data_IF_432962052309
#
_entry.id   IF_432962052309
#
_cell.length_a   1.000
_cell.length_b   1.000
_cell.length_c   1.000
_cell.angle_alpha   90.00
_cell.angle_beta   90.00
_cell.angle_gamma   90.00
#
_symmetry.space_group_name_H-M   'P 1'
#
loop_
_entity.id
_entity.type
_entity.pdbx_description
1 polymer ?
2 non-polymer ?
3 non-polymer ?
4 water ?
#
# COMPACT_ATOMS: atom_id res chain seq x y z
N UNK A 2 -24.05 -4.92 18.14
CA UNK A 2 -22.91 -5.29 17.20
C UNK A 2 -23.35 -6.47 16.28
N UNK A 3 -23.20 -6.31 14.97
CA UNK A 3 -23.62 -7.33 13.96
C UNK A 3 -22.68 -8.49 13.94
N UNK A 4 -23.07 -9.53 13.20
CA UNK A 4 -22.29 -10.77 13.17
C UNK A 4 -20.82 -10.49 12.87
N UNK A 5 -19.96 -11.22 13.57
CA UNK A 5 -18.53 -11.17 13.36
C UNK A 5 -18.22 -11.53 11.92
N UNK A 6 -17.32 -10.77 11.30
CA UNK A 6 -16.92 -10.98 9.91
C UNK A 6 -15.50 -11.53 9.82
N UNK A 7 -15.38 -12.71 9.22
CA UNK A 7 -14.06 -13.33 9.10
C UNK A 7 -13.41 -13.00 7.78
N UNK A 8 -12.41 -12.14 7.80
CA UNK A 8 -11.65 -11.83 6.58
C UNK A 8 -11.14 -13.12 5.88
N UNK A 9 -11.71 -13.36 4.71
CA UNK A 9 -11.36 -14.45 3.82
C UNK A 9 -9.88 -14.37 3.42
N UNK A 10 -9.08 -15.34 3.87
CA UNK A 10 -7.68 -15.34 3.39
C UNK A 10 -7.40 -15.63 1.89
N UNK A 11 -8.41 -15.88 1.08
CA UNK A 11 -8.21 -16.14 -0.35
C UNK A 11 -8.77 -15.00 -1.15
N UNK A 12 -9.44 -14.07 -0.47
CA UNK A 12 -9.94 -12.88 -1.09
C UNK A 12 -10.71 -13.29 -2.32
N UNK A 13 -11.73 -14.08 -2.07
CA UNK A 13 -12.57 -14.53 -3.13
C UNK A 13 -13.70 -13.56 -3.45
N UNK A 14 -13.93 -12.57 -2.57
CA UNK A 14 -15.04 -11.64 -2.76
C UNK A 14 -14.83 -10.32 -1.99
N UNK A 15 -13.77 -9.59 -2.34
CA UNK A 15 -13.42 -8.33 -1.66
C UNK A 15 -14.57 -7.33 -1.72
N UNK A 16 -15.23 -7.22 -2.87
CA UNK A 16 -16.22 -6.16 -3.02
C UNK A 16 -17.41 -6.38 -2.04
N UNK A 17 -17.76 -7.64 -1.78
CA UNK A 17 -18.79 -8.03 -0.80
C UNK A 17 -18.40 -8.01 0.67
N UNK A 18 -17.18 -8.45 0.97
CA UNK A 18 -16.59 -8.21 2.29
C UNK A 18 -16.70 -6.71 2.59
N UNK A 19 -16.21 -5.87 1.69
CA UNK A 19 -16.24 -4.43 1.91
C UNK A 19 -17.63 -3.88 2.20
N UNK A 20 -18.61 -4.38 1.46
CA UNK A 20 -20.00 -3.97 1.67
C UNK A 20 -20.59 -4.42 3.03
N UNK A 21 -20.14 -5.57 3.49
CA UNK A 21 -20.57 -6.12 4.74
C UNK A 21 -20.02 -5.30 5.87
N UNK A 22 -18.72 -5.02 5.83
CA UNK A 22 -18.11 -4.13 6.81
C UNK A 22 -18.77 -2.74 6.77
N UNK A 23 -19.12 -2.28 5.57
CA UNK A 23 -19.87 -1.03 5.45
C UNK A 23 -21.16 -1.12 6.29
N UNK A 24 -21.91 -2.20 6.09
CA UNK A 24 -23.18 -2.45 6.77
C UNK A 24 -23.06 -2.62 8.29
N UNK A 25 -21.96 -3.24 8.71
CA UNK A 25 -21.67 -3.47 10.12
C UNK A 25 -21.03 -2.28 10.78
N UNK A 26 -20.82 -1.19 10.05
CA UNK A 26 -20.16 -0.05 10.62
C UNK A 26 -21.06 0.66 11.61
N UNK A 27 -20.53 1.66 12.29
CA UNK A 27 -19.21 2.24 12.03
C UNK A 27 -18.06 1.39 12.48
N UNK A 28 -18.24 0.71 13.60
CA UNK A 28 -17.25 -0.18 14.17
C UNK A 28 -17.83 -1.59 14.16
N UNK A 29 -17.14 -2.47 13.42
CA UNK A 29 -17.52 -3.84 13.20
C UNK A 29 -16.58 -4.81 13.92
N UNK A 30 -17.19 -5.89 14.41
CA UNK A 30 -16.45 -7.02 14.94
C UNK A 30 -15.81 -7.74 13.76
N UNK A 31 -14.54 -8.12 13.90
CA UNK A 31 -13.83 -8.81 12.81
C UNK A 31 -12.96 -9.92 13.37
N UNK A 32 -12.74 -10.94 12.54
CA UNK A 32 -11.84 -12.03 12.88
C UNK A 32 -10.76 -12.11 11.83
N UNK A 33 -9.53 -11.97 12.28
CA UNK A 33 -8.38 -12.11 11.42
C UNK A 33 -7.98 -13.56 11.39
N UNK A 34 -7.40 -14.02 10.27
CA UNK A 34 -6.86 -15.38 10.13
C UNK A 34 -6.05 -15.88 11.34
N UNK A 35 -6.28 -17.14 11.71
CA UNK A 35 -5.77 -17.72 12.96
C UNK A 35 -6.71 -17.45 14.10
N UNK A 36 -7.94 -17.04 13.80
CA UNK A 36 -8.98 -16.87 14.83
C UNK A 36 -8.84 -15.69 15.76
N UNK A 37 -8.06 -14.68 15.37
CA UNK A 37 -7.77 -13.53 16.23
C UNK A 37 -8.83 -12.46 16.10
N UNK A 38 -9.52 -12.21 17.20
CA UNK A 38 -10.61 -11.26 17.27
C UNK A 38 -10.09 -9.83 17.50
N UNK A 39 -10.54 -8.90 16.65
CA UNK A 39 -10.23 -7.46 16.68
C UNK A 39 -11.43 -6.73 16.14
N UNK A 40 -11.41 -5.41 16.22
CA UNK A 40 -12.53 -4.60 15.75
C UNK A 40 -12.04 -3.88 14.52
N UNK A 41 -12.97 -3.24 13.80
CA UNK A 41 -12.62 -2.61 12.53
C UNK A 41 -13.48 -1.40 12.30
N UNK A 42 -12.88 -0.27 11.95
CA UNK A 42 -13.66 0.96 11.63
C UNK A 42 -13.90 1.01 10.12
N UNK A 43 -15.15 1.22 9.75
CA UNK A 43 -15.60 1.05 8.36
C UNK A 43 -16.38 2.25 7.80
N UNK A 44 -16.37 3.37 8.50
CA UNK A 44 -17.03 4.57 8.03
C UNK A 44 -15.98 5.67 7.95
N UNK A 45 -16.21 6.61 7.04
CA UNK A 45 -15.24 7.64 6.77
C UNK A 45 -15.12 8.57 7.98
N UNK A 46 -16.23 9.25 8.31
CA UNK A 46 -16.26 10.21 9.44
C UNK A 46 -15.55 9.69 10.68
N UNK A 47 -15.87 8.46 11.05
CA UNK A 47 -15.39 7.86 12.30
C UNK A 47 -13.93 7.39 12.24
N UNK A 48 -13.46 6.99 11.05
CA UNK A 48 -12.06 6.60 10.86
C UNK A 48 -11.10 7.76 11.02
N UNK A 49 -11.56 8.95 10.58
CA UNK A 49 -10.80 10.19 10.71
C UNK A 49 -10.57 10.47 12.19
N UNK A 50 -11.68 10.41 12.94
CA UNK A 50 -11.68 10.58 14.38
C UNK A 50 -10.70 9.66 15.10
N UNK A 51 -10.78 8.35 14.86
CA UNK A 51 -9.87 7.40 15.54
C UNK A 51 -8.41 7.56 15.15
N UNK A 52 -8.19 7.96 13.91
CA UNK A 52 -6.85 8.15 13.47
C UNK A 52 -6.21 9.38 14.13
N UNK A 53 -6.99 10.36 14.56
CA UNK A 53 -6.46 11.55 15.28
C UNK A 53 -6.65 11.54 16.83
N UNK A 54 -7.07 10.41 17.40
CA UNK A 54 -7.34 10.28 18.84
C UNK A 54 -6.10 9.75 19.53
N UNK A 55 -5.57 10.46 20.53
CA UNK A 55 -4.30 10.05 21.18
C UNK A 55 -4.50 8.83 22.08
N UNK A 56 -5.76 8.52 22.40
CA UNK A 56 -6.14 7.26 23.08
C UNK A 56 -6.00 5.99 22.22
N UNK A 57 -5.86 6.13 20.90
CA UNK A 57 -5.64 4.99 19.99
C UNK A 57 -4.18 5.02 19.63
N UNK A 58 -3.48 3.90 19.83
CA UNK A 58 -2.00 3.86 19.80
C UNK A 58 -1.45 2.64 19.09
N UNK A 59 -0.14 2.64 18.82
CA UNK A 59 0.52 1.57 18.10
C UNK A 59 1.38 0.67 18.99
N UNK A 60 1.37 0.91 20.30
CA UNK A 60 2.15 0.12 21.22
C UNK A 60 1.42 -1.20 21.49
N UNK A 61 1.97 -2.29 20.95
CA UNK A 61 1.36 -3.61 21.07
C UNK A 61 1.25 -4.13 22.49
N UNK A 62 2.13 -3.67 23.37
CA UNK A 62 2.02 -3.96 24.79
C UNK A 62 0.70 -3.46 25.40
N UNK A 63 -0.05 -2.61 24.69
CA UNK A 63 -1.41 -2.21 25.10
C UNK A 63 -2.51 -3.26 24.72
N UNK A 64 -2.17 -4.23 23.85
CA UNK A 64 -3.11 -5.26 23.34
C UNK A 64 -3.40 -6.38 24.34
N UNK A 65 -4.59 -6.41 24.93
CA UNK A 65 -5.02 -7.51 25.85
C UNK A 65 -4.55 -8.89 25.37
N UNK A 66 -4.91 -9.21 24.15
CA UNK A 66 -4.53 -10.45 23.52
C UNK A 66 -3.01 -10.74 23.53
N UNK A 67 -2.18 -9.71 23.51
CA UNK A 67 -0.71 -9.87 23.40
C UNK A 67 -0.02 -9.90 24.78
N UNK A 68 -0.51 -9.05 25.68
CA UNK A 68 -0.23 -9.18 27.11
C UNK A 68 -0.45 -10.61 27.53
N UNK A 69 -1.66 -11.13 27.32
CA UNK A 69 -1.99 -12.53 27.63
C UNK A 69 -1.33 -13.60 26.70
N UNK A 70 -0.19 -13.31 26.04
CA UNK A 70 0.46 -14.25 25.09
C UNK A 70 -0.44 -15.14 24.23
N UNK A 71 -1.60 -14.63 23.78
CA UNK A 71 -2.57 -15.39 22.91
C UNK A 71 -2.23 -15.38 21.41
N UNK A 72 -1.29 -14.52 21.00
CA UNK A 72 -0.94 -14.40 19.58
C UNK A 72 0.24 -15.32 19.31
N UNK A 73 0.02 -16.41 18.54
CA UNK A 73 1.20 -17.23 18.22
C UNK A 73 2.40 -16.40 17.72
N UNK A 74 3.61 -16.76 18.15
CA UNK A 74 4.83 -16.29 17.47
C UNK A 74 4.89 -16.75 15.99
N UNK A 75 4.38 -17.94 15.69
CA UNK A 75 4.33 -18.47 14.31
C UNK A 75 3.21 -17.87 13.38
N UNK A 76 2.41 -16.93 13.91
CA UNK A 76 1.29 -16.29 13.19
C UNK A 76 1.72 -15.77 11.83
N UNK A 77 0.89 -15.98 10.79
CA UNK A 77 1.24 -15.36 9.51
C UNK A 77 1.27 -13.82 9.55
N UNK A 78 0.32 -13.21 10.26
CA UNK A 78 0.21 -11.75 10.28
C UNK A 78 1.17 -11.03 11.22
N UNK A 79 2.01 -11.80 11.91
CA UNK A 79 2.93 -11.23 12.88
C UNK A 79 3.85 -10.20 12.25
N UNK A 80 4.29 -10.46 11.01
CA UNK A 80 5.11 -9.49 10.25
C UNK A 80 4.52 -8.08 10.25
N UNK A 81 3.22 -7.96 10.01
CA UNK A 81 2.56 -6.68 9.99
C UNK A 81 2.30 -6.15 11.40
N UNK A 82 1.89 -7.04 12.29
CA UNK A 82 1.45 -6.61 13.63
C UNK A 82 2.62 -6.14 14.53
N UNK A 83 3.77 -6.78 14.40
CA UNK A 83 4.96 -6.46 15.17
C UNK A 83 6.19 -6.57 14.26
N UNK A 84 6.45 -5.50 13.47
CA UNK A 84 7.66 -5.41 12.60
C UNK A 84 8.89 -4.76 13.29
N UNK A 85 8.75 -4.37 14.55
CA UNK A 85 9.83 -3.74 15.28
C UNK A 85 9.69 -2.23 15.34
N UNK A 86 10.72 -1.60 15.89
CA UNK A 86 10.75 -0.16 16.17
C UNK A 86 11.05 0.59 14.85
N UNK A 87 10.15 1.50 14.49
CA UNK A 87 10.27 2.29 13.28
C UNK A 87 9.27 3.41 13.44
N UNK A 88 9.28 4.32 12.48
CA UNK A 88 8.28 5.39 12.39
C UNK A 88 6.84 4.86 12.57
N UNK A 89 6.56 3.70 11.97
CA UNK A 89 5.23 3.07 11.91
C UNK A 89 4.55 2.69 13.26
N UNK A 90 5.39 2.37 14.24
CA UNK A 90 4.99 1.62 15.41
C UNK A 90 5.01 2.43 16.71
N UNK A 91 5.34 3.73 16.64
CA UNK A 91 5.51 4.59 17.84
C UNK A 91 4.58 5.78 17.72
N UNK A 92 4.57 6.69 18.71
CA UNK A 92 3.61 7.81 18.70
C UNK A 92 4.10 9.15 19.34
N UNK A 93 3.30 10.20 19.11
CA UNK A 93 3.45 11.53 19.73
C UNK A 93 4.79 12.24 19.58
N UNK A 94 5.48 12.49 20.70
CA UNK A 94 6.82 13.09 20.60
C UNK A 94 7.91 12.14 20.08
N UNK A 95 7.81 10.85 20.35
CA UNK A 95 8.83 9.88 19.90
C UNK A 95 8.80 9.73 18.36
N UNK A 96 7.59 9.84 17.80
CA UNK A 96 7.29 9.64 16.36
C UNK A 96 8.01 10.66 15.47
N UNK A 97 7.69 11.95 15.67
CA UNK A 97 8.35 13.05 14.98
C UNK A 97 9.87 12.87 14.75
N UNK A 98 10.57 12.24 15.69
CA UNK A 98 12.03 12.04 15.55
C UNK A 98 12.42 11.06 14.45
N UNK A 99 11.65 9.99 14.29
CA UNK A 99 11.95 9.00 13.25
C UNK A 99 11.38 9.40 11.87
N UNK A 100 10.21 10.03 11.87
CA UNK A 100 9.58 10.55 10.63
C UNK A 100 10.41 11.62 9.90
N UNK A 101 10.83 12.64 10.64
CA UNK A 101 11.27 13.91 10.03
C UNK A 101 12.26 13.83 8.86
N UNK A 102 13.36 13.09 8.94
CA UNK A 102 14.27 13.10 7.78
C UNK A 102 13.69 12.40 6.54
N UNK A 103 12.70 11.53 6.76
CA UNK A 103 11.98 10.85 5.67
C UNK A 103 10.86 11.74 5.09
N UNK A 104 10.09 12.42 5.95
CA UNK A 104 9.05 13.38 5.48
C UNK A 104 9.60 14.58 4.65
N UNK A 105 10.82 15.03 4.98
CA UNK A 105 11.53 16.06 4.20
C UNK A 105 11.98 15.56 2.82
N UNK A 106 12.54 14.36 2.77
CA UNK A 106 13.02 13.79 1.51
C UNK A 106 11.94 13.46 0.46
N UNK A 107 10.67 13.34 0.85
CA UNK A 107 9.57 12.97 -0.08
C UNK A 107 8.48 14.05 -0.20
N UNK A 108 8.90 15.33 -0.21
CA UNK A 108 7.99 16.48 -0.44
C UNK A 108 7.77 16.64 -1.94
N UNK A 109 6.78 17.45 -2.32
CA UNK A 109 6.53 17.63 -3.77
C UNK A 109 7.78 18.23 -4.43
N UNK A 110 8.44 19.15 -3.74
CA UNK A 110 9.64 19.79 -4.23
C UNK A 110 10.81 18.76 -4.31
N UNK A 111 11.11 18.08 -3.21
CA UNK A 111 12.30 17.23 -3.19
C UNK A 111 12.15 15.93 -4.01
N UNK A 112 10.92 15.63 -4.46
CA UNK A 112 10.62 14.44 -5.31
C UNK A 112 10.45 14.75 -6.82
N UNK A 113 10.05 15.98 -7.13
CA UNK A 113 10.13 16.55 -8.48
C UNK A 113 11.47 16.29 -9.17
N UNK A 114 12.56 16.28 -8.40
CA UNK A 114 13.89 16.01 -8.93
C UNK A 114 14.07 14.57 -9.45
N UNK A 115 13.21 13.63 -9.04
CA UNK A 115 13.28 12.22 -9.48
C UNK A 115 12.63 11.96 -10.84
N UNK A 116 11.87 12.94 -11.32
CA UNK A 116 11.04 12.83 -12.50
C UNK A 116 11.81 12.41 -13.73
N UNK A 117 12.97 13.04 -13.91
CA UNK A 117 13.88 12.71 -14.99
C UNK A 117 14.12 11.21 -14.99
N UNK A 118 14.52 10.69 -13.82
CA UNK A 118 14.70 9.26 -13.57
C UNK A 118 13.49 8.39 -13.89
N UNK A 119 12.30 8.79 -13.43
CA UNK A 119 11.07 8.00 -13.62
C UNK A 119 10.63 7.97 -15.09
N UNK A 120 10.69 9.12 -15.78
CA UNK A 120 10.49 9.14 -17.23
C UNK A 120 11.45 8.19 -17.93
N UNK A 121 12.72 8.21 -17.53
CA UNK A 121 13.75 7.31 -18.07
C UNK A 121 13.32 5.84 -18.02
N UNK A 122 13.04 5.36 -16.80
CA UNK A 122 12.65 3.98 -16.53
C UNK A 122 11.35 3.57 -17.21
N UNK A 123 10.35 4.45 -17.18
CA UNK A 123 9.13 4.23 -17.94
C UNK A 123 9.41 4.09 -19.45
N UNK A 124 10.12 5.06 -20.01
CA UNK A 124 10.34 5.06 -21.45
C UNK A 124 11.11 3.80 -21.87
N UNK A 125 11.98 3.29 -20.99
CA UNK A 125 12.58 1.97 -21.18
C UNK A 125 11.52 0.85 -21.16
N UNK A 126 10.88 0.58 -20.00
CA UNK A 126 9.80 -0.44 -19.88
C UNK A 126 8.87 -0.51 -21.08
N UNK A 127 8.53 0.66 -21.61
CA UNK A 127 7.78 0.73 -22.84
C UNK A 127 8.54 0.10 -24.01
N UNK A 128 9.84 0.34 -24.14
CA UNK A 128 10.66 -0.33 -25.19
C UNK A 128 10.60 -1.86 -25.09
N UNK A 129 10.52 -2.42 -23.88
CA UNK A 129 10.56 -3.87 -23.65
C UNK A 129 9.24 -4.53 -24.04
N UNK A 130 8.12 -3.87 -23.79
CA UNK A 130 6.84 -4.19 -24.43
C UNK A 130 7.01 -3.82 -25.89
N UNK A 131 6.17 -4.28 -26.82
CA UNK A 131 6.50 -4.09 -28.27
C UNK A 131 7.75 -4.93 -28.73
N UNK A 132 8.86 -4.93 -27.98
CA UNK A 132 9.90 -6.00 -28.08
C UNK A 132 9.36 -7.44 -27.90
N UNK A 133 8.14 -7.57 -27.38
CA UNK A 133 7.44 -8.84 -27.28
C UNK A 133 6.58 -9.04 -28.54
N UNK A 134 6.30 -10.30 -28.90
CA UNK A 134 5.51 -10.62 -30.11
C UNK A 134 4.07 -10.13 -30.06
N UNK A 135 3.74 -9.20 -30.97
CA UNK A 135 2.39 -8.62 -31.07
C UNK A 135 1.35 -9.70 -31.34
N UNK A 136 0.10 -9.41 -30.97
CA UNK A 136 -1.01 -10.39 -31.02
C UNK A 136 -1.22 -11.16 -29.72
N UNK A 137 -0.12 -11.63 -29.12
CA UNK A 137 -0.17 -12.51 -27.95
C UNK A 137 -0.25 -11.74 -26.63
N UNK A 138 -1.25 -12.07 -25.78
CA UNK A 138 -1.42 -11.43 -24.48
C UNK A 138 -0.15 -11.27 -23.67
N UNK A 139 -0.11 -10.21 -22.90
CA UNK A 139 0.99 -9.94 -22.00
C UNK A 139 0.40 -9.68 -20.62
N UNK A 140 1.14 -10.08 -19.58
CA UNK A 140 0.80 -9.78 -18.20
C UNK A 140 1.37 -8.41 -17.91
N UNK A 141 0.51 -7.41 -17.99
CA UNK A 141 0.89 -6.04 -17.68
C UNK A 141 1.43 -5.87 -16.26
N UNK A 142 1.06 -6.77 -15.35
CA UNK A 142 1.60 -6.73 -14.00
C UNK A 142 3.08 -7.04 -13.99
N UNK A 143 3.49 -8.14 -14.62
CA UNK A 143 4.87 -8.61 -14.51
C UNK A 143 5.87 -7.78 -15.32
N UNK A 144 5.41 -7.31 -16.49
CA UNK A 144 6.26 -6.64 -17.48
C UNK A 144 6.34 -5.12 -17.34
N UNK A 145 5.39 -4.52 -16.63
CA UNK A 145 5.29 -3.05 -16.53
C UNK A 145 5.06 -2.52 -15.12
N UNK A 146 3.95 -2.93 -14.52
CA UNK A 146 3.60 -2.47 -13.19
C UNK A 146 4.61 -2.86 -12.10
N UNK A 147 5.05 -4.12 -12.06
CA UNK A 147 5.91 -4.56 -10.95
C UNK A 147 7.30 -3.88 -10.95
N UNK A 148 8.05 -4.02 -12.05
CA UNK A 148 9.44 -3.57 -11.98
C UNK A 148 9.60 -2.06 -11.81
N UNK A 149 8.64 -1.26 -12.28
CA UNK A 149 8.85 0.18 -12.34
C UNK A 149 9.02 0.79 -10.95
N UNK A 150 8.01 0.69 -10.08
CA UNK A 150 8.19 1.29 -8.76
C UNK A 150 9.24 0.64 -7.89
N UNK A 151 9.54 -0.62 -8.15
CA UNK A 151 10.66 -1.26 -7.49
C UNK A 151 11.97 -0.54 -7.81
N UNK A 152 12.35 -0.56 -9.11
CA UNK A 152 13.51 0.22 -9.63
C UNK A 152 13.62 1.59 -8.97
N UNK A 153 12.50 2.33 -8.96
CA UNK A 153 12.43 3.69 -8.43
C UNK A 153 12.88 3.72 -6.99
N UNK A 154 12.15 3.01 -6.17
CA UNK A 154 12.39 3.03 -4.73
C UNK A 154 13.76 2.39 -4.37
N UNK A 155 14.21 1.42 -5.17
CA UNK A 155 15.58 0.90 -5.06
C UNK A 155 16.58 2.04 -5.23
N UNK A 156 16.43 2.80 -6.31
CA UNK A 156 17.28 3.96 -6.61
C UNK A 156 17.25 4.93 -5.44
N UNK A 157 16.06 5.30 -4.98
CA UNK A 157 15.88 6.25 -3.85
C UNK A 157 16.67 5.89 -2.58
N UNK A 158 16.72 4.61 -2.25
CA UNK A 158 17.45 4.09 -1.10
C UNK A 158 18.83 3.52 -1.48
N UNK A 159 19.21 3.62 -2.74
CA UNK A 159 20.50 3.09 -3.21
C UNK A 159 20.70 1.58 -3.16
N UNK A 160 19.60 0.82 -3.14
CA UNK A 160 19.64 -0.64 -3.06
C UNK A 160 20.18 -1.21 -4.38
N UNK A 161 21.17 -2.09 -4.27
CA UNK A 161 21.76 -2.77 -5.41
C UNK A 161 20.71 -3.57 -6.21
N UNK A 162 20.71 -3.41 -7.53
CA UNK A 162 19.71 -4.04 -8.40
C UNK A 162 19.85 -5.56 -8.57
N UNK A 163 20.98 -6.16 -8.22
CA UNK A 163 21.14 -7.61 -8.33
C UNK A 163 20.40 -8.39 -7.22
N UNK A 164 19.87 -7.70 -6.21
CA UNK A 164 18.99 -8.31 -5.18
C UNK A 164 17.48 -8.26 -5.49
N UNK A 165 17.09 -7.74 -6.65
CA UNK A 165 15.68 -7.68 -7.07
C UNK A 165 14.99 -9.04 -7.16
N UNK A 166 15.56 -9.99 -7.93
CA UNK A 166 14.88 -11.28 -8.07
C UNK A 166 14.76 -12.01 -6.74
N UNK A 167 15.72 -11.77 -5.84
CA UNK A 167 15.63 -12.29 -4.50
C UNK A 167 14.63 -11.54 -3.63
N UNK A 168 14.54 -10.21 -3.75
CA UNK A 168 13.51 -9.46 -3.01
C UNK A 168 12.09 -9.75 -3.50
N UNK A 169 11.92 -9.99 -4.79
CA UNK A 169 10.63 -10.37 -5.33
C UNK A 169 10.14 -11.63 -4.63
N UNK A 170 10.97 -12.68 -4.70
CA UNK A 170 10.61 -14.00 -4.18
C UNK A 170 10.34 -14.02 -2.68
N UNK A 171 10.93 -13.08 -1.93
CA UNK A 171 10.71 -12.93 -0.47
C UNK A 171 9.41 -12.23 -0.10
N UNK A 172 9.06 -11.17 -0.83
CA UNK A 172 7.84 -10.40 -0.53
C UNK A 172 6.57 -11.15 -0.93
N UNK A 173 6.66 -11.90 -2.03
CA UNK A 173 5.71 -12.95 -2.38
C UNK A 173 5.21 -13.70 -1.12
N UNK A 174 6.16 -14.23 -0.35
CA UNK A 174 5.88 -15.10 0.80
C UNK A 174 5.45 -14.37 2.08
N UNK A 175 5.98 -13.17 2.25
CA UNK A 175 5.62 -12.35 3.39
C UNK A 175 4.14 -12.01 3.43
N UNK A 176 3.58 -11.71 2.26
CA UNK A 176 2.19 -11.25 2.14
C UNK A 176 1.16 -12.37 2.03
N UNK A 177 1.59 -13.56 1.58
CA UNK A 177 0.68 -14.68 1.33
C UNK A 177 0.14 -15.32 2.60
N UNK A 178 -1.18 -15.39 2.70
CA UNK A 178 -1.88 -16.08 3.79
C UNK A 178 -1.66 -17.59 3.67
N UNK A 179 -1.32 -18.06 2.46
CA UNK A 179 -1.04 -19.47 2.19
C UNK A 179 0.46 -19.78 2.21
N UNK A 180 1.23 -19.01 2.98
CA UNK A 180 2.62 -19.35 3.21
C UNK A 180 2.63 -20.17 4.52
N UNK A 181 3.33 -21.34 4.51
CA UNK A 181 3.15 -22.33 5.59
C UNK A 181 3.84 -21.93 6.92
N UNK A 182 3.09 -21.78 8.05
CA UNK A 182 3.66 -21.15 9.28
C UNK A 182 5.09 -21.58 9.70
N UNK A 183 5.46 -22.84 9.45
CA UNK A 183 6.83 -23.33 9.66
C UNK A 183 7.89 -22.66 8.74
N UNK A 184 7.45 -22.16 7.57
CA UNK A 184 8.30 -21.38 6.65
C UNK A 184 8.53 -19.92 7.07
N UNK A 185 7.72 -19.38 7.99
CA UNK A 185 7.76 -17.94 8.34
C UNK A 185 9.16 -17.46 8.74
N UNK A 186 9.73 -18.01 9.83
CA UNK A 186 10.90 -17.32 10.38
C UNK A 186 12.28 -17.60 9.72
N UNK A 187 12.33 -18.26 8.57
CA UNK A 187 13.52 -18.25 7.70
C UNK A 187 13.35 -17.31 6.48
N UNK A 188 12.10 -17.03 6.11
CA UNK A 188 11.76 -15.89 5.26
C UNK A 188 12.19 -14.59 5.98
N UNK A 189 11.66 -14.32 7.19
CA UNK A 189 12.00 -13.08 7.96
C UNK A 189 13.49 -12.99 8.30
N UNK A 190 14.10 -14.14 8.55
CA UNK A 190 15.54 -14.25 8.72
C UNK A 190 16.20 -13.60 7.54
N UNK A 191 15.95 -14.15 6.35
CA UNK A 191 16.67 -13.71 5.14
C UNK A 191 16.36 -12.27 4.69
N UNK A 192 15.16 -11.75 4.96
CA UNK A 192 14.85 -10.32 4.76
C UNK A 192 15.84 -9.50 5.58
N UNK A 193 15.82 -9.71 6.90
CA UNK A 193 16.80 -9.12 7.81
C UNK A 193 18.25 -9.21 7.36
N UNK A 194 18.71 -10.41 6.97
CA UNK A 194 20.10 -10.56 6.51
C UNK A 194 20.31 -9.88 5.16
N UNK A 195 19.26 -9.79 4.34
CA UNK A 195 19.32 -9.06 3.07
C UNK A 195 19.49 -7.56 3.34
N UNK A 196 18.60 -6.98 4.13
CA UNK A 196 18.65 -5.54 4.40
C UNK A 196 19.90 -5.11 5.19
N UNK A 197 20.33 -5.89 6.18
CA UNK A 197 21.60 -5.62 6.92
C UNK A 197 22.83 -5.60 6.00
N UNK A 198 22.93 -6.57 5.09
CA UNK A 198 24.01 -6.61 4.10
C UNK A 198 24.12 -5.28 3.35
N UNK A 199 23.00 -4.83 2.76
CA UNK A 199 23.02 -3.60 1.94
C UNK A 199 23.12 -2.28 2.72
N UNK A 200 22.75 -2.28 4.00
CA UNK A 200 23.05 -1.18 4.92
C UNK A 200 24.56 -1.01 5.18
N UNK A 201 25.27 -2.14 5.25
CA UNK A 201 26.73 -2.13 5.47
C UNK A 201 27.49 -1.79 4.16
N UNK A 202 26.96 -2.25 3.02
CA UNK A 202 27.35 -1.74 1.68
C UNK A 202 27.35 -0.19 1.66
N UNK A 203 26.34 0.41 2.30
CA UNK A 203 26.18 1.87 2.43
C UNK A 203 27.13 2.57 3.42
N UNK A 204 27.43 1.90 4.52
CA UNK A 204 28.36 2.47 5.51
C UNK A 204 29.76 2.52 4.89
N UNK A 205 30.19 1.40 4.30
CA UNK A 205 31.45 1.31 3.54
C UNK A 205 31.58 2.37 2.43
N UNK A 206 30.51 2.59 1.68
CA UNK A 206 30.50 3.47 0.49
C UNK A 206 29.25 4.39 0.47
N UNK A 207 29.20 5.43 1.33
CA UNK A 207 27.99 6.29 1.36
C UNK A 207 27.77 7.08 0.07
N UNK A 208 26.61 6.86 -0.57
CA UNK A 208 26.18 7.61 -1.77
C UNK A 208 25.26 8.76 -1.36
N UNK A 209 24.67 9.42 -2.35
CA UNK A 209 23.77 10.56 -2.08
C UNK A 209 22.38 10.11 -1.63
N UNK A 210 21.92 8.98 -2.15
CA UNK A 210 20.63 8.34 -1.75
C UNK A 210 20.25 8.33 -0.27
N UNK A 211 18.95 8.18 -0.02
CA UNK A 211 18.32 8.37 1.29
C UNK A 211 18.78 7.40 2.38
N UNK A 212 19.29 6.23 2.00
CA UNK A 212 19.77 5.31 3.01
C UNK A 212 20.92 5.98 3.72
N UNK A 213 21.88 6.47 2.92
CA UNK A 213 23.06 7.15 3.47
C UNK A 213 22.72 8.49 4.20
N UNK A 214 21.71 9.20 3.74
CA UNK A 214 21.26 10.42 4.42
C UNK A 214 20.73 10.15 5.84
N UNK A 215 20.24 8.95 6.09
CA UNK A 215 19.84 8.54 7.44
C UNK A 215 21.06 8.29 8.32
N UNK A 216 22.06 7.58 7.77
CA UNK A 216 23.30 7.21 8.48
C UNK A 216 23.98 8.49 9.02
N UNK A 217 24.50 9.29 8.10
CA UNK A 217 25.01 10.60 8.44
C UNK A 217 23.81 11.48 8.77
N UNK A 218 23.65 11.82 10.06
CA UNK A 218 22.60 12.72 10.58
C UNK A 218 22.27 12.28 12.01
N UNK A 219 22.16 10.95 12.14
CA UNK A 219 22.08 10.22 13.41
C UNK A 219 23.26 10.50 14.38
N UNK A 220 24.45 10.54 13.77
CA UNK A 220 25.73 10.71 14.46
C UNK A 220 25.84 12.06 15.19
N UNK A 221 25.23 13.12 14.62
CA UNK A 221 25.18 14.48 15.23
C UNK A 221 23.83 14.70 15.98
N UNK A 222 23.34 15.94 16.11
CA UNK A 222 22.29 16.28 17.10
C UNK A 222 20.87 15.76 16.87
N UNK A 223 20.75 14.47 16.52
CA UNK A 223 19.45 13.79 16.38
C UNK A 223 19.59 12.24 16.23
N UNK A 224 19.29 11.51 17.30
CA UNK A 224 18.63 10.17 17.22
C UNK A 224 19.25 9.13 16.22
N UNK A 225 18.40 8.21 15.71
CA UNK A 225 18.65 7.12 14.72
C UNK A 225 19.64 5.99 15.03
N UNK A 226 19.12 4.95 15.69
CA UNK A 226 19.91 3.77 16.05
C UNK A 226 20.25 2.91 14.83
N UNK A 227 21.16 1.97 15.06
CA UNK A 227 21.61 1.01 14.05
C UNK A 227 20.45 0.10 13.61
N UNK A 228 19.50 -0.11 14.53
CA UNK A 228 18.26 -0.87 14.28
C UNK A 228 17.19 0.01 13.65
N UNK A 229 16.92 1.16 14.25
CA UNK A 229 15.94 2.15 13.72
C UNK A 229 16.19 2.49 12.26
N UNK A 230 17.47 2.60 11.85
CA UNK A 230 17.72 2.77 10.42
C UNK A 230 17.19 1.52 9.69
N UNK A 231 17.68 0.34 10.09
CA UNK A 231 17.41 -0.93 9.39
C UNK A 231 15.92 -1.21 9.27
N UNK A 232 15.19 -0.99 10.35
CA UNK A 232 13.74 -1.11 10.31
C UNK A 232 13.12 -0.02 9.44
N UNK A 233 13.55 1.24 9.58
CA UNK A 233 13.01 2.30 8.73
C UNK A 233 13.31 2.07 7.25
N UNK A 234 14.38 1.35 6.90
CA UNK A 234 14.62 0.99 5.50
C UNK A 234 13.67 -0.08 4.93
N UNK A 235 13.32 -1.08 5.73
CA UNK A 235 12.36 -2.13 5.28
C UNK A 235 10.99 -1.53 4.99
N UNK A 236 10.51 -0.73 5.94
CA UNK A 236 9.28 0.04 5.81
C UNK A 236 9.19 0.78 4.46
N UNK A 237 10.23 1.53 4.12
CA UNK A 237 10.26 2.32 2.90
C UNK A 237 10.30 1.44 1.64
N UNK A 238 11.09 0.37 1.64
CA UNK A 238 11.10 -0.52 0.44
C UNK A 238 9.79 -1.30 0.29
N UNK A 239 9.18 -1.76 1.39
CA UNK A 239 7.95 -2.56 1.30
C UNK A 239 6.75 -1.69 0.88
N UNK A 240 6.43 -0.69 1.71
CA UNK A 240 5.25 0.17 1.49
C UNK A 240 5.28 0.82 0.11
N UNK A 241 6.46 1.31 -0.27
CA UNK A 241 6.64 2.06 -1.50
C UNK A 241 6.72 1.31 -2.82
N UNK A 242 6.73 -0.03 -2.80
CA UNK A 242 6.65 -0.80 -4.06
C UNK A 242 5.32 -1.53 -4.16
N UNK A 243 4.95 -2.26 -3.12
CA UNK A 243 3.68 -2.95 -3.07
C UNK A 243 2.51 -2.04 -3.45
N UNK A 244 2.25 -1.01 -2.67
CA UNK A 244 1.04 -0.24 -2.90
C UNK A 244 0.99 0.36 -4.32
N UNK A 245 2.09 0.90 -4.80
CA UNK A 245 2.00 1.73 -6.00
C UNK A 245 1.76 0.83 -7.22
N UNK A 246 2.37 -0.36 -7.19
CA UNK A 246 2.10 -1.37 -8.23
C UNK A 246 0.60 -1.65 -8.37
N UNK A 247 -0.05 -1.76 -7.23
CA UNK A 247 -1.46 -2.09 -7.20
C UNK A 247 -2.27 -0.92 -7.72
N UNK A 248 -1.93 0.28 -7.28
CA UNK A 248 -2.51 1.49 -7.87
C UNK A 248 -2.48 1.50 -9.39
N UNK A 249 -1.33 1.16 -9.98
CA UNK A 249 -1.25 1.21 -11.44
C UNK A 249 -2.16 0.19 -12.08
N UNK A 250 -1.99 -1.06 -11.66
CA UNK A 250 -2.89 -2.17 -12.04
C UNK A 250 -4.35 -1.74 -11.89
N UNK A 251 -4.71 -1.30 -10.69
CA UNK A 251 -6.10 -0.94 -10.43
C UNK A 251 -6.61 0.20 -11.33
N UNK A 252 -5.76 1.17 -11.64
CA UNK A 252 -6.13 2.22 -12.60
C UNK A 252 -6.40 1.58 -13.97
N UNK A 253 -5.50 0.73 -14.44
CA UNK A 253 -5.70 0.10 -15.73
C UNK A 253 -6.97 -0.73 -15.76
N UNK A 254 -7.24 -1.46 -14.67
CA UNK A 254 -8.47 -2.25 -14.53
C UNK A 254 -9.73 -1.36 -14.57
N UNK A 255 -9.66 -0.19 -13.94
CA UNK A 255 -10.81 0.72 -13.84
C UNK A 255 -11.23 1.33 -15.17
N UNK A 256 -10.20 1.68 -15.96
CA UNK A 256 -10.42 2.29 -17.27
C UNK A 256 -11.00 1.24 -18.23
N UNK A 257 -10.53 0.01 -18.10
CA UNK A 257 -11.13 -1.11 -18.81
C UNK A 257 -12.63 -1.27 -18.53
N UNK A 258 -13.03 -1.33 -17.28
CA UNK A 258 -14.44 -1.55 -16.95
C UNK A 258 -15.32 -0.33 -17.37
N UNK A 259 -14.72 0.87 -17.42
CA UNK A 259 -15.42 2.14 -17.70
C UNK A 259 -14.88 2.78 -18.98
N UNK A 260 -15.20 2.20 -20.13
CA UNK A 260 -14.64 2.66 -21.40
C UNK A 260 -15.15 4.04 -21.91
N UNK A 261 -16.36 4.47 -21.52
CA UNK A 261 -16.77 5.84 -21.86
C UNK A 261 -15.83 6.84 -21.19
N UNK A 262 -15.55 6.60 -19.90
CA UNK A 262 -14.63 7.46 -19.17
C UNK A 262 -13.21 7.33 -19.71
N UNK A 263 -12.76 6.11 -20.00
CA UNK A 263 -11.45 5.94 -20.66
C UNK A 263 -11.26 6.73 -21.94
N UNK A 264 -12.30 6.80 -22.77
CA UNK A 264 -12.24 7.53 -24.03
C UNK A 264 -11.95 9.00 -23.76
N UNK A 265 -12.66 9.59 -22.80
CA UNK A 265 -12.45 10.99 -22.41
C UNK A 265 -11.10 11.23 -21.73
N UNK A 266 -10.54 10.21 -21.09
CA UNK A 266 -9.24 10.33 -20.42
C UNK A 266 -8.17 10.40 -21.45
N UNK A 267 -8.20 9.45 -22.37
CA UNK A 267 -7.22 9.39 -23.46
C UNK A 267 -7.19 10.64 -24.34
N UNK A 268 -8.33 11.33 -24.50
CA UNK A 268 -8.42 12.57 -25.28
C UNK A 268 -8.01 13.85 -24.53
N UNK A 269 -7.75 13.78 -23.24
CA UNK A 269 -7.42 14.96 -22.46
C UNK A 269 -8.60 15.66 -21.77
N UNK A 270 -9.85 15.39 -22.17
CA UNK A 270 -11.00 16.06 -21.50
C UNK A 270 -10.94 15.93 -19.97
N UNK A 271 -10.72 14.70 -19.50
CA UNK A 271 -10.46 14.44 -18.07
C UNK A 271 -8.96 14.36 -17.81
N UNK A 272 -8.44 15.21 -16.90
CA UNK A 272 -7.01 15.13 -16.62
C UNK A 272 -6.70 13.85 -15.87
N UNK A 273 -5.47 13.33 -16.03
CA UNK A 273 -5.11 12.05 -15.44
C UNK A 273 -5.04 12.09 -13.94
N UNK A 274 -4.72 13.23 -13.33
CA UNK A 274 -4.65 13.24 -11.84
C UNK A 274 -6.02 12.89 -11.20
N UNK A 275 -7.14 13.20 -11.84
CA UNK A 275 -8.46 12.77 -11.34
C UNK A 275 -8.76 11.27 -11.39
N UNK A 276 -8.19 10.56 -12.35
CA UNK A 276 -8.35 9.11 -12.48
C UNK A 276 -7.61 8.35 -11.38
N UNK A 277 -6.44 8.87 -11.03
CA UNK A 277 -5.59 8.25 -10.05
C UNK A 277 -6.20 8.44 -8.69
N UNK A 278 -6.68 9.64 -8.39
CA UNK A 278 -7.34 9.89 -7.10
C UNK A 278 -8.60 9.01 -6.92
N UNK A 279 -9.44 8.93 -7.95
CA UNK A 279 -10.70 8.21 -7.85
C UNK A 279 -10.46 6.72 -7.69
N UNK A 280 -9.46 6.21 -8.42
CA UNK A 280 -9.00 4.84 -8.23
C UNK A 280 -8.58 4.60 -6.77
N UNK A 281 -7.93 5.56 -6.12
CA UNK A 281 -7.58 5.40 -4.70
C UNK A 281 -8.75 5.39 -3.75
N UNK A 282 -9.78 6.12 -4.06
CA UNK A 282 -10.92 6.12 -3.20
C UNK A 282 -11.66 4.82 -3.46
N UNK A 283 -12.02 4.60 -4.72
CA UNK A 283 -12.95 3.54 -5.10
C UNK A 283 -12.41 2.14 -5.00
N UNK A 284 -11.10 1.98 -5.15
CA UNK A 284 -10.47 0.66 -5.18
C UNK A 284 -9.04 0.77 -4.67
N UNK A 285 -8.92 1.26 -3.43
CA UNK A 285 -7.62 1.45 -2.81
C UNK A 285 -6.77 0.21 -2.95
N UNK A 286 -5.47 0.39 -3.12
CA UNK A 286 -4.54 -0.73 -3.00
C UNK A 286 -4.51 -1.44 -1.62
N UNK A 287 -4.86 -0.75 -0.54
CA UNK A 287 -4.70 -1.29 0.81
C UNK A 287 -6.10 -1.43 1.45
N UNK A 288 -6.61 -2.66 1.42
CA UNK A 288 -7.92 -2.97 1.91
C UNK A 288 -8.04 -2.70 3.40
N UNK A 289 -7.00 -3.10 4.14
CA UNK A 289 -6.99 -3.02 5.60
C UNK A 289 -5.63 -2.62 6.10
N UNK A 290 -5.56 -1.69 7.06
CA UNK A 290 -4.27 -1.37 7.70
C UNK A 290 -4.27 -1.85 9.12
N UNK A 291 -3.23 -2.64 9.41
CA UNK A 291 -3.12 -3.33 10.67
C UNK A 291 -2.34 -2.56 11.70
N UNK A 292 -3.15 -2.06 12.63
CA UNK A 292 -3.12 -2.36 14.06
C UNK A 292 -2.79 -1.21 14.99
N UNK A 293 -3.83 -0.86 15.72
CA UNK A 293 -3.83 0.12 16.74
C UNK A 293 -4.54 -0.49 17.95
N UNK A 294 -4.41 0.14 19.10
CA UNK A 294 -5.07 -0.34 20.31
C UNK A 294 -5.57 0.80 21.15
N UNK A 295 -6.77 0.62 21.69
CA UNK A 295 -7.36 1.59 22.61
C UNK A 295 -6.62 1.57 23.95
N UNK A 296 -6.21 2.75 24.42
CA UNK A 296 -5.65 2.87 25.78
C UNK A 296 -6.78 2.88 26.80
N UNK A 297 -7.99 3.19 26.35
CA UNK A 297 -9.15 3.14 27.21
C UNK A 297 -10.36 3.09 26.33
N UNK A 298 -11.52 2.81 26.91
CA UNK A 298 -12.75 2.67 26.14
C UNK A 298 -12.98 3.90 25.32
N UNK A 299 -13.34 3.72 24.05
CA UNK A 299 -13.63 4.81 23.14
C UNK A 299 -15.01 4.63 22.52
N UNK A 300 -15.83 5.66 22.62
CA UNK A 300 -17.13 5.68 21.95
C UNK A 300 -16.88 5.82 20.47
N UNK A 301 -17.63 5.07 19.66
CA UNK A 301 -17.52 5.13 18.19
C UNK A 301 -18.91 5.06 17.62
N UNK A 302 -19.44 6.20 17.21
CA UNK A 302 -20.87 6.30 16.94
C UNK A 302 -21.59 5.79 18.17
N UNK A 303 -22.49 4.83 17.99
CA UNK A 303 -23.27 4.30 19.09
C UNK A 303 -22.72 2.99 19.65
N UNK A 304 -21.41 2.73 19.53
CA UNK A 304 -20.81 1.49 20.02
C UNK A 304 -19.58 1.86 20.81
N UNK A 305 -18.79 0.88 21.26
CA UNK A 305 -17.60 1.16 22.07
C UNK A 305 -16.49 0.22 21.72
N UNK A 306 -15.29 0.76 21.50
CA UNK A 306 -14.10 -0.05 21.29
C UNK A 306 -13.53 -0.29 22.67
N UNK A 307 -13.65 -1.53 23.20
CA UNK A 307 -13.19 -1.75 24.56
C UNK A 307 -11.67 -1.69 24.71
N UNK A 308 -11.25 -0.90 25.71
CA UNK A 308 -9.89 -0.82 26.19
C UNK A 308 -9.11 -2.12 26.02
N UNK A 309 -8.05 -2.07 25.24
CA UNK A 309 -7.11 -3.16 25.10
C UNK A 309 -7.30 -3.98 23.85
N UNK A 310 -8.40 -3.74 23.12
CA UNK A 310 -8.70 -4.52 21.92
C UNK A 310 -8.12 -3.90 20.69
N UNK A 311 -7.74 -4.75 19.73
CA UNK A 311 -7.17 -4.31 18.46
C UNK A 311 -8.13 -3.53 17.57
N UNK A 312 -7.57 -2.66 16.74
CA UNK A 312 -8.34 -1.86 15.77
C UNK A 312 -7.70 -1.85 14.38
N UNK A 313 -8.54 -2.07 13.37
CA UNK A 313 -8.13 -2.10 12.00
C UNK A 313 -8.84 -0.96 11.27
N UNK A 314 -8.14 -0.32 10.35
CA UNK A 314 -8.80 0.67 9.49
C UNK A 314 -9.04 -0.02 8.15
N UNK A 315 -10.32 -0.14 7.81
CA UNK A 315 -10.77 -0.83 6.62
C UNK A 315 -10.97 0.20 5.51
N UNK A 316 -9.84 0.65 4.93
CA UNK A 316 -9.82 1.71 3.91
C UNK A 316 -10.64 1.36 2.69
N UNK A 317 -10.58 0.10 2.30
CA UNK A 317 -11.39 -0.45 1.23
C UNK A 317 -12.87 -0.29 1.52
N UNK A 318 -13.35 -0.83 2.62
CA UNK A 318 -14.74 -0.63 2.98
C UNK A 318 -15.16 0.84 2.96
N UNK A 319 -14.40 1.68 3.67
CA UNK A 319 -14.76 3.11 3.83
C UNK A 319 -14.53 4.00 2.60
N UNK A 320 -13.77 3.51 1.62
CA UNK A 320 -13.59 4.20 0.35
C UNK A 320 -14.87 4.50 -0.42
N UNK A 321 -15.96 3.76 -0.14
CA UNK A 321 -17.27 4.09 -0.72
C UNK A 321 -18.36 4.48 0.30
N UNK A 322 -17.99 5.22 1.36
CA UNK A 322 -18.94 5.74 2.35
C UNK A 322 -19.88 6.77 1.67
N UNK A 323 -21.14 6.41 1.49
CA UNK A 323 -22.10 7.34 0.90
C UNK A 323 -22.31 8.59 1.73
N UNK A 324 -22.05 8.52 3.05
CA UNK A 324 -22.08 9.73 3.87
C UNK A 324 -21.01 10.72 3.45
N UNK A 325 -19.85 10.20 3.10
CA UNK A 325 -18.79 11.07 2.63
C UNK A 325 -19.01 11.61 1.22
N UNK A 326 -19.22 10.74 0.23
CA UNK A 326 -19.20 11.15 -1.20
C UNK A 326 -20.54 11.22 -1.92
N UNK A 327 -21.63 11.03 -1.17
CA UNK A 327 -22.98 11.05 -1.72
C UNK A 327 -23.48 9.71 -2.22
N UNK A 328 -24.61 9.72 -2.94
CA UNK A 328 -25.21 8.51 -3.57
C UNK A 328 -24.42 7.79 -4.62
N UNK A 329 -23.42 8.44 -5.23
CA UNK A 329 -22.56 7.84 -6.26
C UNK A 329 -21.23 7.29 -5.67
N UNK A 330 -21.19 7.13 -4.35
CA UNK A 330 -20.01 6.55 -3.72
C UNK A 330 -19.61 5.19 -4.26
N UNK A 331 -20.56 4.41 -4.76
CA UNK A 331 -20.28 3.06 -5.29
C UNK A 331 -19.71 2.92 -6.71
N UNK A 332 -19.65 4.03 -7.43
CA UNK A 332 -19.32 4.05 -8.84
C UNK A 332 -17.99 4.73 -9.01
N UNK A 333 -17.22 4.31 -10.01
CA UNK A 333 -16.02 5.07 -10.47
C UNK A 333 -16.50 6.30 -11.26
N UNK A 334 -16.25 7.49 -10.72
CA UNK A 334 -16.36 8.71 -11.50
C UNK A 334 -15.09 9.55 -11.39
N UNK A 335 -14.30 9.52 -12.44
CA UNK A 335 -12.98 10.15 -12.44
C UNK A 335 -13.02 11.66 -12.33
N UNK A 336 -14.18 12.24 -12.59
CA UNK A 336 -14.39 13.67 -12.37
C UNK A 336 -14.86 14.08 -10.97
N UNK A 337 -15.08 13.12 -10.05
CA UNK A 337 -15.71 13.40 -8.73
C UNK A 337 -14.79 14.40 -8.12
N UNK A 338 -15.22 15.66 -8.06
CA UNK A 338 -14.22 16.72 -7.94
C UNK A 338 -13.86 16.89 -6.50
N UNK A 339 -14.76 17.44 -5.68
CA UNK A 339 -14.23 17.43 -4.30
C UNK A 339 -14.08 15.93 -3.93
N UNK A 340 -12.85 15.47 -3.74
CA UNK A 340 -12.56 14.06 -3.48
C UNK A 340 -11.47 13.88 -2.40
N UNK A 341 -11.89 14.09 -1.14
CA UNK A 341 -10.99 14.13 0.00
C UNK A 341 -10.96 12.76 0.71
N UNK A 342 -10.50 11.78 -0.04
CA UNK A 342 -10.39 10.41 0.44
C UNK A 342 -9.27 10.30 1.41
N UNK A 343 -9.17 9.18 2.09
CA UNK A 343 -8.09 8.93 3.05
C UNK A 343 -7.35 7.65 2.73
N UNK A 344 -7.22 7.28 1.46
CA UNK A 344 -6.41 6.10 1.07
C UNK A 344 -4.99 6.14 1.58
N UNK A 345 -4.53 7.34 1.89
CA UNK A 345 -3.18 7.59 2.40
C UNK A 345 -3.07 7.74 3.91
N UNK A 346 -4.17 7.69 4.63
CA UNK A 346 -4.13 7.73 6.09
C UNK A 346 -4.58 9.07 6.59
N UNK A 347 -4.47 9.26 7.90
CA UNK A 347 -4.87 10.51 8.54
C UNK A 347 -4.23 10.66 9.90
N UNK A 348 -4.10 11.92 10.33
CA UNK A 348 -3.35 12.23 11.52
C UNK A 348 -1.87 11.83 11.38
N UNK A 349 -1.18 11.65 12.52
CA UNK A 349 0.27 11.56 12.57
C UNK A 349 0.94 10.63 11.61
N UNK A 350 0.30 9.51 11.29
CA UNK A 350 0.94 8.50 10.43
C UNK A 350 0.64 8.62 8.95
N UNK A 351 -0.10 9.64 8.56
CA UNK A 351 -0.48 9.80 7.16
C UNK A 351 0.73 9.64 6.26
N UNK A 352 0.52 9.07 5.09
CA UNK A 352 1.61 8.73 4.18
C UNK A 352 2.56 9.90 3.94
N UNK A 353 3.84 9.68 4.16
CA UNK A 353 4.86 10.64 3.77
C UNK A 353 5.30 10.53 2.31
N UNK A 354 5.02 9.40 1.66
CA UNK A 354 5.33 9.19 0.25
C UNK A 354 4.16 9.37 -0.73
N UNK A 355 3.07 10.01 -0.31
CA UNK A 355 1.93 10.22 -1.20
C UNK A 355 2.34 10.85 -2.52
N UNK A 356 3.12 11.90 -2.43
CA UNK A 356 3.54 12.66 -3.60
C UNK A 356 4.44 11.85 -4.54
N UNK A 357 5.20 10.89 -4.00
CA UNK A 357 6.07 10.05 -4.83
C UNK A 357 5.27 9.17 -5.73
N UNK A 358 4.30 8.47 -5.17
CA UNK A 358 3.48 7.54 -5.94
C UNK A 358 2.55 8.30 -6.89
N UNK A 359 1.95 9.40 -6.43
CA UNK A 359 1.19 10.27 -7.35
C UNK A 359 2.02 10.67 -8.56
N UNK A 360 3.31 10.85 -8.35
CA UNK A 360 4.24 11.18 -9.42
C UNK A 360 4.56 10.00 -10.34
N UNK A 361 4.93 8.85 -9.75
CA UNK A 361 5.18 7.61 -10.51
C UNK A 361 4.00 7.23 -11.40
N UNK A 362 2.80 7.29 -10.83
CA UNK A 362 1.61 6.92 -11.55
C UNK A 362 1.25 7.96 -12.58
N UNK A 363 1.46 9.23 -12.27
CA UNK A 363 1.13 10.32 -13.20
C UNK A 363 2.06 10.48 -14.39
N UNK A 364 3.28 9.91 -14.28
CA UNK A 364 4.19 9.69 -15.38
C UNK A 364 3.82 8.41 -16.15
N UNK A 365 3.78 7.28 -15.46
CA UNK A 365 3.74 5.98 -16.14
C UNK A 365 2.45 5.64 -16.88
N UNK A 366 1.29 5.96 -16.33
CA UNK A 366 0.01 5.64 -17.01
C UNK A 366 -0.13 6.36 -18.34
N UNK A 367 -0.11 7.71 -18.33
CA UNK A 367 -0.22 8.42 -19.62
C UNK A 367 0.87 8.06 -20.64
N UNK A 368 2.05 7.68 -20.16
CA UNK A 368 3.08 7.13 -21.05
C UNK A 368 2.59 5.87 -21.76
N UNK A 369 2.10 4.90 -20.98
CA UNK A 369 1.60 3.61 -21.50
C UNK A 369 0.47 3.75 -22.52
N UNK A 370 -0.55 4.55 -22.19
CA UNK A 370 -1.63 4.83 -23.17
C UNK A 370 -1.30 5.85 -24.28
N UNK A 371 -0.15 6.52 -24.20
CA UNK A 371 0.33 7.29 -25.35
C UNK A 371 0.90 6.30 -26.36
N UNK A 372 1.72 5.36 -25.87
CA UNK A 372 2.31 4.34 -26.71
C UNK A 372 1.31 3.30 -27.21
N UNK A 373 0.40 2.83 -26.35
CA UNK A 373 -0.53 1.80 -26.72
C UNK A 373 -1.94 2.28 -26.46
N UNK A 374 -2.45 3.20 -27.29
CA UNK A 374 -3.85 3.72 -27.14
C UNK A 374 -4.99 2.76 -27.25
N UNK A 375 -4.75 1.56 -27.78
CA UNK A 375 -5.81 0.57 -27.99
C UNK A 375 -5.82 -0.49 -26.90
N UNK A 376 -4.96 -0.34 -25.89
CA UNK A 376 -4.68 -1.38 -24.91
C UNK A 376 -5.92 -1.66 -24.07
N UNK A 377 -6.31 -2.94 -23.99
CA UNK A 377 -7.50 -3.37 -23.25
C UNK A 377 -7.24 -4.76 -22.76
N UNK A 378 -8.13 -5.23 -21.90
CA UNK A 378 -7.96 -6.51 -21.24
C UNK A 378 -8.02 -7.65 -22.23
N UNK A 379 -7.23 -8.68 -21.91
CA UNK A 379 -7.20 -9.93 -22.67
C UNK A 379 -8.20 -10.95 -22.17
N UNK A 380 -8.86 -10.68 -21.05
CA UNK A 380 -9.80 -11.62 -20.43
C UNK A 380 -10.99 -10.81 -20.05
N UNK A 381 -12.13 -11.45 -19.84
CA UNK A 381 -13.25 -10.64 -19.33
C UNK A 381 -12.88 -10.03 -17.97
N UNK A 382 -13.55 -8.94 -17.60
CA UNK A 382 -13.15 -8.18 -16.43
C UNK A 382 -13.39 -9.00 -15.17
N UNK A 383 -14.47 -9.79 -15.17
CA UNK A 383 -14.79 -10.69 -14.05
C UNK A 383 -13.82 -11.90 -13.77
N UNK A 384 -13.04 -12.34 -14.75
CA UNK A 384 -12.07 -13.41 -14.51
C UNK A 384 -10.82 -12.93 -13.77
N UNK A 385 -10.59 -11.62 -13.65
CA UNK A 385 -9.41 -11.10 -12.92
C UNK A 385 -9.64 -11.41 -11.46
N UNK A 386 -8.56 -11.70 -10.71
CA UNK A 386 -8.74 -12.16 -9.32
C UNK A 386 -7.64 -11.77 -8.37
N UNK A 387 -8.07 -11.51 -7.13
CA UNK A 387 -7.20 -11.11 -6.06
C UNK A 387 -6.26 -12.24 -5.65
N UNK A 388 -5.00 -11.91 -5.39
CA UNK A 388 -4.08 -12.82 -4.74
C UNK A 388 -4.54 -12.97 -3.29
N UNK A 389 -4.17 -14.09 -2.65
CA UNK A 389 -4.48 -14.35 -1.23
C UNK A 389 -3.64 -13.49 -0.27
N UNK A 390 -4.08 -12.25 -0.04
CA UNK A 390 -3.36 -11.26 0.74
C UNK A 390 -4.44 -10.43 1.42
N UNK A 391 -4.66 -10.67 2.71
CA UNK A 391 -5.90 -10.20 3.33
C UNK A 391 -5.95 -8.68 3.51
N UNK A 392 -4.81 -8.06 3.80
CA UNK A 392 -4.71 -6.59 3.90
C UNK A 392 -4.66 -5.82 2.56
N UNK A 393 -4.33 -6.51 1.48
CA UNK A 393 -4.03 -5.88 0.21
C UNK A 393 -4.99 -6.26 -0.92
N UNK A 394 -5.23 -5.27 -1.79
CA UNK A 394 -6.03 -5.44 -2.95
C UNK A 394 -5.13 -5.61 -4.18
N UNK A 395 -4.58 -6.81 -4.29
CA UNK A 395 -3.60 -7.14 -5.31
C UNK A 395 -4.16 -8.16 -6.25
N UNK A 396 -3.95 -7.96 -7.53
CA UNK A 396 -4.42 -8.88 -8.56
C UNK A 396 -3.32 -9.86 -8.87
N UNK A 397 -3.73 -10.99 -9.41
CA UNK A 397 -2.83 -12.09 -9.61
C UNK A 397 -2.00 -11.77 -10.86
N UNK A 398 -2.69 -11.44 -11.92
CA UNK A 398 -2.05 -10.93 -13.13
C UNK A 398 -3.03 -10.02 -13.85
N UNK A 399 -2.52 -9.25 -14.80
CA UNK A 399 -3.35 -8.34 -15.56
C UNK A 399 -3.05 -8.54 -17.04
N UNK A 400 -3.65 -9.58 -17.66
CA UNK A 400 -3.33 -9.89 -19.04
C UNK A 400 -4.04 -8.96 -20.01
N UNK A 401 -3.27 -8.35 -20.90
CA UNK A 401 -3.82 -7.36 -21.83
C UNK A 401 -3.27 -7.61 -23.22
N UNK A 402 -4.04 -7.16 -24.21
CA UNK A 402 -3.56 -7.06 -25.59
C UNK A 402 -3.33 -5.59 -25.92
N UNK A 403 -2.03 -5.27 -26.08
CA UNK A 403 -1.49 -3.91 -26.23
C UNK A 403 -2.08 -3.14 -27.41
N UNK A 404 -2.20 -3.81 -28.56
CA UNK A 404 -2.85 -3.20 -29.73
C UNK A 404 -2.07 -2.11 -30.45
N UNK A 405 -0.85 -2.45 -30.87
CA UNK A 405 -0.09 -1.72 -31.89
C UNK A 405 0.24 -0.24 -31.63
N UNK A 406 1.55 0.05 -31.54
CA UNK A 406 2.00 1.30 -30.97
C UNK A 406 1.82 2.51 -31.84
N UNK A 407 1.02 3.49 -31.40
CA UNK A 407 0.94 4.82 -32.07
C UNK A 407 1.81 5.83 -31.33
N UNK A 408 3.05 5.45 -31.08
CA UNK A 408 4.04 6.31 -30.44
C UNK A 408 5.03 6.83 -31.45
#
# INVERSE_FOLDING_TARGET
RLMTRIALDPFVRDLDGESAALRAAGPLAEVELPGGVHVYAVTHHKEARALLTDSRVVKDINVWNAWQRGEIPADWPLIGLVNPGRSMLTVDGPDHRRLRTLVAQALTVKRVEKLRAGIEALTNASLERLAALPAGEPVDLKAEFAYPLPMNVISELMGVDAADHPRLKELFEKFFSTQTPPEEVPQMMADLGTLFTKIVEEKKANPGDDLTSALIAASEDGDHLTDEEILNTLQLIIAAGHETTISLIVNVVEALAIHPEQRKKVLSGEIPWEGVIEETLRWNTPTSHVLIRFATEDIEVGDKVLPKGEGLVVSFGALGRDEEQYGPTAGDFDATRTPNRHIAFGHGPHVCPGAALSRLEAGIALPALYERFPELDLAVPAAELRNKPIVTQNDLHDLPVKLGCPFGHDA
#
